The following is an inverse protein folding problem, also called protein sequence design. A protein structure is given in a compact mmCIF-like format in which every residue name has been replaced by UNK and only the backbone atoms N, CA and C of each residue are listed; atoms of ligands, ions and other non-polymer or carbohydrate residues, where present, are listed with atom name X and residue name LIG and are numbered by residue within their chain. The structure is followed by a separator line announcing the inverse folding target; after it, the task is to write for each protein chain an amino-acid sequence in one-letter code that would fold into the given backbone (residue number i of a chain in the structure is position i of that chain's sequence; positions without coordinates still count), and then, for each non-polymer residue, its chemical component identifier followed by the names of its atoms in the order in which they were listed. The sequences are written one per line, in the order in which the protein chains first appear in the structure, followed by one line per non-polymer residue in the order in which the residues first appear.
data_IF_940369848414
#
_entry.id   IF_940369848414
#
_cell.length_a   1.000
_cell.length_b   1.000
_cell.length_c   1.000
_cell.angle_alpha   90.00
_cell.angle_beta   90.00
_cell.angle_gamma   90.00
#
_symmetry.space_group_name_H-M   'P 1'
#
loop_
_entity.id
_entity.type
_entity.pdbx_description
1 polymer ?
#
# COMPACT_ATOMS: atom_id res chain seq x y z
N UNK A 1 45.12 -26.89 -19.30
CA UNK A 1 45.01 -27.10 -17.56
C UNK A 1 45.45 -25.42 -17.06
N UNK A 2 45.83 -24.98 -17.20
CA UNK A 2 46.12 -23.27 -16.48
C UNK A 2 45.30 -22.41 -16.96
N UNK A 3 44.46 -22.02 -18.02
CA UNK A 3 43.47 -21.29 -18.45
C UNK A 3 42.25 -21.65 -17.60
N UNK A 4 41.51 -22.96 -17.82
CA UNK A 4 40.72 -23.79 -17.02
C UNK A 4 40.34 -23.10 -15.50
N UNK A 5 41.57 -23.44 -14.78
CA UNK A 5 41.41 -23.20 -13.13
C UNK A 5 41.30 -21.38 -13.12
N UNK A 6 42.01 -20.92 -14.30
CA UNK A 6 42.01 -19.22 -14.06
C UNK A 6 40.38 -18.64 -13.95
N UNK A 7 40.01 -19.22 -15.29
CA UNK A 7 38.41 -18.96 -15.26
C UNK A 7 37.61 -19.23 -14.00
N UNK A 8 38.07 -20.92 -14.12
CA UNK A 8 36.84 -21.22 -12.54
C UNK A 8 36.93 -20.55 -11.55
N UNK A 9 38.52 -19.72 -11.07
CA UNK A 9 38.25 -18.90 -9.90
C UNK A 9 37.73 -17.51 -10.00
N UNK A 10 37.78 -17.09 -11.27
CA UNK A 10 36.99 -15.90 -11.38
C UNK A 10 35.31 -16.25 -11.54
N UNK A 11 34.73 -17.41 -12.02
CA UNK A 11 33.44 -17.63 -12.34
C UNK A 11 33.19 -18.09 -10.39
N UNK A 12 34.11 -18.01 -9.42
CA UNK A 12 33.56 -18.51 -8.47
C UNK A 12 33.25 -17.14 -7.57
N UNK A 13 34.55 -16.06 -8.08
CA UNK A 13 34.28 -15.08 -7.04
C UNK A 13 32.80 -14.46 -7.95
N UNK A 14 32.41 -14.41 -9.26
CA UNK A 14 31.68 -13.68 -8.94
C UNK A 14 30.01 -14.18 -8.75
N UNK A 15 30.14 -15.64 -8.53
CA UNK A 15 29.06 -16.57 -7.92
C UNK A 15 28.94 -15.87 -6.38
N UNK A 16 30.20 -15.67 -5.60
CA UNK A 16 30.39 -15.50 -4.42
C UNK A 16 29.71 -14.08 -3.85
N UNK A 17 29.80 -13.18 -5.48
CA UNK A 17 29.38 -11.93 -4.64
C UNK A 17 27.88 -11.51 -5.51
N UNK A 18 28.17 -12.24 -6.19
CA UNK A 18 25.84 -12.35 -6.75
C UNK A 18 25.21 -12.53 -5.22
N UNK A 19 25.82 -14.06 -4.57
CA UNK A 19 25.33 -14.86 -3.28
C UNK A 19 24.99 -13.32 -2.05
N UNK A 20 26.53 -12.88 -1.78
CA UNK A 20 26.92 -12.00 -1.20
C UNK A 20 25.36 -10.59 -1.33
N UNK A 21 25.49 -10.38 -2.41
CA UNK A 21 25.17 -9.15 -2.82
C UNK A 21 23.37 -9.21 -2.93
N UNK A 22 22.89 -10.96 -3.05
CA UNK A 22 21.64 -11.18 -2.68
C UNK A 22 21.11 -11.03 -1.47
N UNK A 23 22.23 -11.59 -0.25
CA UNK A 23 22.04 -11.74 0.88
C UNK A 23 21.89 -10.45 1.84
N UNK A 24 22.98 -9.32 1.07
CA UNK A 24 22.95 -7.83 1.99
C UNK A 24 21.55 -7.18 1.14
N UNK A 25 21.05 -6.80 0.18
CA UNK A 25 19.91 -6.83 -0.38
C UNK A 25 18.85 -6.99 0.57
N UNK A 26 18.69 -8.29 0.74
CA UNK A 26 17.47 -8.80 1.56
C UNK A 26 17.90 -8.22 2.98
N UNK A 27 19.04 -8.23 3.63
CA UNK A 27 19.28 -7.91 5.20
C UNK A 27 18.49 -6.61 5.06
N UNK A 28 19.43 -5.60 4.21
CA UNK A 28 18.55 -4.51 3.72
C UNK A 28 17.33 -4.05 3.60
N UNK A 29 16.80 -4.38 2.94
CA UNK A 29 15.34 -4.52 3.08
C UNK A 29 14.57 -5.44 4.25
N UNK A 30 14.71 -6.26 4.86
CA UNK A 30 14.29 -6.04 6.20
C UNK A 30 14.45 -5.45 7.45
N UNK A 31 15.35 -4.63 7.12
CA UNK A 31 16.22 -4.15 8.44
C UNK A 31 15.21 -2.65 8.09
N UNK A 32 14.86 -1.99 6.97
CA UNK A 32 14.31 -0.93 6.81
C UNK A 32 12.65 -0.90 6.82
N UNK A 33 11.72 -2.45 7.09
CA UNK A 33 10.68 -2.07 7.47
C UNK A 33 10.49 -2.08 8.43
N UNK A 34 9.57 -1.64 8.91
CA UNK A 34 8.64 -1.44 10.49
C UNK A 34 7.56 -1.80 10.32
N UNK A 35 7.23 -2.93 11.43
CA UNK A 35 5.69 -2.74 12.06
C UNK A 35 4.57 -1.32 12.08
N UNK A 36 3.55 -1.20 11.39
CA UNK A 36 3.28 -0.51 11.76
C UNK A 36 1.41 -0.97 12.41
N UNK A 37 1.00 0.07 13.24
CA UNK A 37 0.14 -0.33 14.14
C UNK A 37 -1.13 0.39 13.31
N UNK A 38 -2.76 -0.28 13.65
CA UNK A 38 -3.45 -0.01 12.96
C UNK A 38 -4.81 0.09 13.76
N UNK A 39 -5.87 0.83 13.53
CA UNK A 39 -7.19 0.21 14.22
C UNK A 39 -8.03 0.25 12.91
N UNK A 40 -9.41 -0.18 13.04
CA UNK A 40 -10.36 -0.38 12.39
C UNK A 40 -11.61 0.45 13.13
N UNK A 41 -12.19 1.03 12.47
CA UNK A 41 -13.26 1.86 12.61
C UNK A 41 -14.57 1.88 11.67
N UNK A 42 -16.15 1.40 12.41
CA UNK A 42 -16.72 0.82 11.42
C UNK A 42 -16.81 0.10 10.72
N UNK A 43 -16.48 -1.32 10.57
CA UNK A 43 -15.92 -2.15 9.74
C UNK A 43 -17.70 -2.86 9.32
N UNK A 44 -18.29 -2.89 10.32
CA UNK A 44 -19.67 -3.82 10.04
C UNK A 44 -19.83 -3.53 8.80
N UNK A 45 -20.31 -4.57 7.93
CA UNK A 45 -21.14 -6.02 8.28
C UNK A 45 -19.80 -7.05 8.47
N UNK A 46 -18.91 -6.37 8.13
CA UNK A 46 -17.40 -7.28 7.70
C UNK A 46 -16.58 -7.46 8.61
N UNK A 47 -15.68 -8.27 8.64
CA UNK A 47 -14.46 -8.61 9.57
C UNK A 47 -13.55 -8.34 8.98
N UNK A 48 -12.57 -7.79 9.34
CA UNK A 48 -10.92 -7.61 8.71
C UNK A 48 -10.35 -7.79 10.06
N UNK A 49 -9.16 -8.68 9.47
CA UNK A 49 -8.06 -9.33 9.68
C UNK A 49 -6.73 -8.37 9.03
N UNK A 50 -6.01 -7.92 9.90
CA UNK A 50 -4.56 -7.23 9.43
C UNK A 50 -3.41 -8.28 9.96
N UNK A 51 -2.98 -9.12 8.85
CA UNK A 51 -1.99 -10.25 9.17
C UNK A 51 -0.45 -9.36 9.07
N UNK A 52 -0.45 -8.71 8.41
CA UNK A 52 0.97 -8.20 8.38
C UNK A 52 0.93 -6.75 7.57
N UNK A 53 1.30 -5.79 8.16
CA UNK A 53 1.66 -4.32 8.22
C UNK A 53 2.76 -4.01 8.43
N UNK A 54 3.65 -3.03 7.19
CA UNK A 54 4.96 -2.90 7.17
C UNK A 54 5.21 -1.13 6.90
N UNK A 55 6.03 -0.97 6.59
CA UNK A 55 6.60 0.69 6.22
C UNK A 55 7.81 0.76 6.23
N UNK A 56 8.26 1.41 5.31
CA UNK A 56 9.39 1.93 5.10
C UNK A 56 9.54 3.67 5.09
N UNK A 57 10.07 4.33 4.92
CA UNK A 57 10.52 6.02 5.36
C UNK A 57 9.22 6.78 4.02
N UNK A 58 9.32 5.72 2.91
CA UNK A 58 8.72 5.97 1.70
C UNK A 58 8.06 5.35 1.01
N UNK A 59 7.57 4.17 1.49
CA UNK A 59 6.73 3.05 1.10
C UNK A 59 6.42 2.34 1.81
N UNK A 60 4.79 1.41 1.69
CA UNK A 60 4.59 0.22 2.80
C UNK A 60 3.49 -0.86 2.11
N UNK A 61 3.20 -1.31 3.14
CA UNK A 61 2.46 -2.48 2.25
C UNK A 61 1.11 -2.73 3.41
N UNK A 62 0.08 -3.37 3.51
CA UNK A 62 -0.66 -3.82 4.75
C UNK A 62 -1.80 -4.95 3.83
N UNK A 63 -0.83 -6.36 4.43
CA UNK A 63 -1.74 -7.34 4.04
C UNK A 63 -2.80 -7.64 5.03
N UNK A 64 -3.72 -8.40 4.86
CA UNK A 64 -4.69 -8.89 5.64
C UNK A 64 -6.11 -9.56 4.94
N UNK A 65 -7.43 -10.19 5.64
CA UNK A 65 -8.19 -10.90 5.33
C UNK A 65 -9.63 -10.26 5.88
N UNK A 66 -10.50 -9.85 4.89
CA UNK A 66 -11.49 -9.73 4.81
C UNK A 66 -12.75 -11.08 4.81
N UNK A 67 -13.57 -11.09 6.07
CA UNK A 67 -14.66 -11.82 5.91
C UNK A 67 -15.98 -11.36 6.51
N UNK A 68 -17.15 -12.31 5.35
CA UNK A 68 -18.23 -11.87 5.79
C UNK A 68 -18.81 -12.58 6.91
N UNK A 69 -18.94 -12.17 8.31
CA UNK A 69 -19.58 -12.54 9.24
C UNK A 69 -21.18 -12.97 9.37
N UNK A 70 -21.50 -12.35 8.26
CA UNK A 70 -23.31 -12.28 8.50
C UNK A 70 -23.48 -13.65 7.34
N UNK A 71 -25.51 -13.67 7.56
CA UNK A 71 -26.16 -14.39 6.60
C UNK A 71 -26.79 -13.85 5.92
N UNK A 72 -25.98 -13.07 5.03
CA UNK A 72 -26.37 -11.74 4.33
C UNK A 72 -25.59 -11.67 3.29
N UNK A 73 -25.00 -12.04 1.73
CA UNK A 73 -24.05 -11.16 1.05
C UNK A 73 -23.90 -9.91 1.42
N UNK A 74 -22.62 -9.17 1.28
CA UNK A 74 -21.97 -8.10 1.32
C UNK A 74 -21.93 -7.88 -0.01
N UNK A 75 -22.11 -6.57 -0.71
CA UNK A 75 -21.82 -6.01 -1.75
C UNK A 75 -21.58 -4.48 -2.08
N UNK A 76 -20.91 -4.00 -3.22
CA UNK A 76 -21.10 -2.66 -3.78
C UNK A 76 -20.15 -1.58 -2.47
N UNK A 77 -19.35 -2.31 -1.69
CA UNK A 77 -18.72 -1.61 -0.57
C UNK A 77 -17.21 -1.52 -0.94
N UNK A 78 -16.88 -0.53 -0.03
CA UNK A 78 -15.35 -0.28 -0.18
C UNK A 78 -14.50 -0.29 0.92
N UNK A 79 -13.46 -1.09 0.77
CA UNK A 79 -12.48 -0.81 2.08
C UNK A 79 -11.96 0.30 2.43
N UNK A 80 -11.77 1.55 2.67
CA UNK A 80 -11.08 2.51 2.73
C UNK A 80 -10.02 2.63 4.05
N UNK A 81 -8.66 2.73 3.38
CA UNK A 81 -7.55 2.20 4.14
C UNK A 81 -6.52 3.71 3.79
N UNK A 82 -6.75 4.62 4.95
CA UNK A 82 -6.15 5.86 5.11
C UNK A 82 -4.72 5.20 5.64
N UNK A 83 -3.60 5.78 5.24
CA UNK A 83 -2.70 5.98 6.01
C UNK A 83 -2.49 7.43 6.71
N UNK A 84 -1.54 7.04 7.72
CA UNK A 84 -1.22 8.39 9.03
C UNK A 84 0.29 8.48 9.17
N UNK A 85 0.29 10.30 9.52
CA UNK A 85 1.65 10.34 10.00
C UNK A 85 1.55 10.17 11.39
N UNK A 86 2.62 10.36 12.25
CA UNK A 86 2.78 10.84 13.70
C UNK A 86 1.68 11.47 14.40
N UNK A 87 1.52 12.19 13.73
CA UNK A 87 0.51 13.02 14.62
C UNK A 87 -1.06 12.96 13.96
N UNK A 88 -1.47 11.51 13.56
CA UNK A 88 -2.61 11.00 12.77
C UNK A 88 -2.96 11.76 11.83
N UNK A 89 -2.54 12.81 11.23
CA UNK A 89 -2.80 13.51 9.60
C UNK A 89 -3.22 12.44 8.63
N UNK A 90 -4.14 12.59 8.02
CA UNK A 90 -4.01 11.53 6.35
C UNK A 90 -2.52 12.04 5.90
N UNK A 91 -2.00 11.03 5.14
CA UNK A 91 -1.23 10.80 4.22
C UNK A 91 -1.74 10.46 2.41
N UNK A 92 -2.59 10.03 3.10
CA UNK A 92 -3.11 9.19 1.79
C UNK A 92 -4.20 8.16 1.99
N UNK A 93 -4.87 7.85 1.14
CA UNK A 93 -6.06 6.99 0.93
C UNK A 93 -5.90 5.72 -0.16
N UNK A 94 -6.34 4.49 0.24
CA UNK A 94 -6.51 3.90 -0.71
C UNK A 94 -7.59 3.57 -0.21
N UNK A 95 -8.49 2.64 -1.49
CA UNK A 95 -9.87 2.11 -1.84
C UNK A 95 -9.70 0.59 -2.39
N UNK A 96 -10.43 -0.47 -1.63
CA UNK A 96 -10.18 -1.97 -2.12
C UNK A 96 -11.73 -2.15 -2.38
N UNK A 97 -12.00 -2.54 -3.61
CA UNK A 97 -13.18 -2.45 -3.83
C UNK A 97 -14.46 -3.99 -3.79
N UNK A 98 -15.01 -3.94 -2.71
CA UNK A 98 -15.66 -5.11 -2.86
C UNK A 98 -17.09 -5.59 -2.90
N UNK A 99 -16.64 -6.22 -4.46
CA UNK A 99 -17.57 -6.44 -5.12
C UNK A 99 -18.74 -7.79 -4.96
N UNK A 100 -18.57 -8.48 -4.39
CA UNK A 100 -19.70 -9.29 -3.34
C UNK A 100 -18.97 -10.16 -2.79
N UNK A 101 -19.15 -10.30 -1.40
CA UNK A 101 -18.94 -11.39 -0.20
C UNK A 101 -20.07 -11.93 -0.02
N UNK A 102 -20.08 -13.49 -0.33
CA UNK A 102 -21.14 -14.30 0.26
C UNK A 102 -21.19 -14.42 1.84
N UNK A 103 -21.99 -15.03 2.17
CA UNK A 103 -21.64 -15.52 3.70
C UNK A 103 -20.40 -16.60 3.90
N UNK A 104 -19.84 -16.01 5.29
CA UNK A 104 -18.87 -16.77 5.98
C UNK A 104 -17.75 -16.90 4.80
N UNK A 105 -18.09 -15.84 3.75
CA UNK A 105 -17.10 -16.11 2.72
C UNK A 105 -15.46 -15.26 3.00
N UNK A 106 -14.34 -15.83 2.68
CA UNK A 106 -13.13 -14.84 3.32
C UNK A 106 -12.43 -14.32 1.73
N UNK A 107 -11.77 -13.12 1.85
CA UNK A 107 -10.82 -13.07 0.94
C UNK A 107 -9.50 -11.94 1.34
N UNK A 108 -8.92 -12.44 0.79
CA UNK A 108 -7.51 -11.91 1.17
C UNK A 108 -7.19 -10.35 0.50
N UNK A 109 -6.35 -9.39 0.81
CA UNK A 109 -6.23 -7.75 0.38
C UNK A 109 -4.86 -8.02 0.54
N UNK A 110 -4.61 -6.53 -0.25
CA UNK A 110 -2.78 -6.35 -0.14
C UNK A 110 -3.00 -4.59 -1.05
N UNK A 111 -2.91 -3.72 -0.04
CA UNK A 111 -2.35 -2.42 -0.09
C UNK A 111 -1.18 -2.21 0.14
N UNK A 112 -0.69 -1.51 -1.14
CA UNK A 112 0.82 -0.92 -1.37
C UNK A 112 0.86 0.89 -1.69
N UNK A 113 1.27 1.87 -0.71
CA UNK A 113 1.48 2.65 -0.83
C UNK A 113 2.85 3.34 -0.97
N UNK A 114 3.07 4.40 -1.91
CA UNK A 114 4.00 5.56 -1.65
C UNK A 114 4.27 6.37 -0.92
N UNK A 115 3.85 6.70 0.44
CA UNK A 115 3.53 8.10 0.89
C UNK A 115 4.89 8.04 1.94
N UNK A 116 5.43 8.86 2.24
CA UNK A 116 6.52 9.35 3.19
C UNK A 116 5.84 9.37 4.72
N UNK A 117 7.24 9.03 5.44
CA UNK A 117 6.81 8.47 7.01
C UNK A 117 5.89 8.64 7.53
N UNK A 118 4.88 7.09 6.70
CA UNK A 118 3.72 6.61 7.31
C UNK A 118 4.12 5.92 9.01
N UNK A 119 3.08 6.10 9.56
CA UNK A 119 3.50 5.35 11.35
C UNK A 119 2.30 4.45 11.13
N UNK A 120 0.88 4.68 11.46
CA UNK A 120 -0.30 4.45 11.73
C UNK A 120 -1.38 3.97 10.13
N UNK A 121 -1.86 3.79 10.31
CA UNK A 121 -3.27 3.16 9.80
C UNK A 121 -5.16 2.95 9.92
N UNK A 122 -5.83 3.21 9.21
CA UNK A 122 -6.75 3.58 9.82
C UNK A 122 -7.49 2.97 8.58
N UNK A 123 -8.85 1.77 8.83
CA UNK A 123 -9.57 1.16 8.16
C UNK A 123 -11.10 1.28 8.42
N UNK A 124 -11.68 1.31 7.18
CA UNK A 124 -13.22 1.54 7.38
C UNK A 124 -13.91 1.18 6.14
N UNK A 125 -14.75 0.78 6.83
CA UNK A 125 -16.36 0.11 5.49
C UNK A 125 -17.13 1.69 5.04
N UNK A 126 -17.10 1.43 3.80
CA UNK A 126 -17.59 2.80 2.86
C UNK A 126 -18.57 2.51 1.84
N UNK A 127 -19.80 3.05 1.46
CA UNK A 127 -20.47 3.00 0.54
C UNK A 127 -20.13 4.23 -0.47
N UNK A 128 -19.02 5.05 -0.16
CA UNK A 128 -18.74 6.02 -1.12
C UNK A 128 -17.60 5.39 -2.10
N UNK A 129 -17.61 5.26 -3.42
CA UNK A 129 -16.95 5.11 -4.47
C UNK A 129 -15.50 6.43 -4.46
N UNK A 130 -14.38 6.09 -4.83
CA UNK A 130 -13.42 7.31 -4.53
C UNK A 130 -13.73 8.06 -5.48
N UNK A 131 -14.00 9.10 -5.66
CA UNK A 131 -13.95 10.32 -6.88
C UNK A 131 -12.78 10.00 -7.55
N UNK A 132 -12.66 9.27 -8.49
CA UNK A 132 -11.83 9.92 -9.27
C UNK A 132 -11.50 11.15 -10.01
N UNK A 133 -10.06 11.57 -9.06
CA UNK A 133 -9.56 12.99 -8.91
C UNK A 133 -8.85 12.84 -10.35
N UNK A 134 -9.70 13.05 -11.17
CA UNK A 134 -9.17 13.56 -12.67
C UNK A 134 -8.21 14.55 -12.74
N UNK A 135 -6.93 14.55 -12.57
CA UNK A 135 -5.73 15.03 -12.61
C UNK A 135 -6.28 16.58 -13.62
N UNK A 136 -6.38 15.84 -14.71
CA UNK A 136 -6.82 16.81 -15.86
C UNK A 136 -7.67 17.80 -15.33
N UNK A 137 -8.56 17.62 -14.96
CA UNK A 137 -9.97 18.78 -14.82
C UNK A 137 -9.10 19.36 -13.32
N UNK A 138 -8.54 19.18 -12.42
CA UNK A 138 -8.17 20.22 -11.52
C UNK A 138 -7.08 20.82 -12.22
N UNK A 139 -6.31 20.40 -13.23
CA UNK A 139 -5.12 21.12 -13.99
C UNK A 139 -6.15 22.42 -14.56
N UNK A 140 -7.03 22.24 -15.03
CA UNK A 140 -7.41 23.10 -16.16
C UNK A 140 -8.57 23.92 -15.62
N UNK A 141 -9.21 23.49 -14.18
CA UNK A 141 -9.72 24.59 -12.86
C UNK A 141 -8.73 25.24 -12.35
N UNK A 142 -7.40 24.98 -12.24
CA UNK A 142 -6.50 25.59 -11.56
C UNK A 142 -5.97 26.64 -12.70
N UNK A 143 -5.58 26.23 -13.88
CA UNK A 143 -5.52 27.11 -15.08
C UNK A 143 -6.39 28.25 -15.34
N UNK A 144 -7.69 28.34 -15.30
CA UNK A 144 -8.72 29.11 -15.32
C UNK A 144 -9.23 30.23 -14.10
N UNK A 145 -8.80 29.53 -13.01
CA UNK A 145 -8.40 30.38 -11.95
C UNK A 145 -7.52 31.92 -11.93
N UNK A 146 -6.02 31.33 -12.85
CA UNK A 146 -5.11 31.75 -12.53
C UNK A 146 -5.12 33.05 -14.09
N UNK A 147 -6.12 32.24 -14.98
CA UNK A 147 -6.38 33.43 -16.15
C UNK A 147 -7.55 34.57 -16.09
N UNK A 148 -8.43 34.26 -15.24
CA UNK A 148 -9.16 35.11 -14.78
C UNK A 148 -9.06 36.40 -13.77
N UNK A 149 -7.58 35.70 -12.86
CA UNK A 149 -6.95 37.09 -11.98
C UNK A 149 -6.40 37.71 -12.78
N UNK A 150 -5.44 37.19 -13.62
CA UNK A 150 -4.65 37.83 -14.92
C UNK A 150 -5.30 39.18 -15.58
N UNK A 151 -6.76 38.73 -15.53
CA UNK A 151 -8.08 39.79 -16.18
C UNK A 151 -8.13 40.89 -15.85
N UNK A 152 -8.34 40.91 -14.66
CA UNK A 152 -8.98 41.56 -13.89
C UNK A 152 -7.94 43.23 -13.01
N UNK A 153 -6.44 42.83 -13.62
CA UNK A 153 -5.40 43.74 -13.63
C UNK A 153 -5.65 44.80 -14.40
#
# INVERSE_FOLDING_TARGET
MKRMKTFFKYFLIVVLFYVFSNIMINAFFKISYKDMHGYQIDVNPIFVDVTEAKATKRNGYINGIVKNNTETTVENKYLKVSMLSKNNNVLGEKYIKIDKIEPKQLRKFEVKFDYDDVKTFKIELTDTKPEEVDFIELIKNNAKDLVSETIKK
#
